data_IF_558661207595
#
_entry.id   IF_558661207595
#
_cell.length_a   1.000
_cell.length_b   1.000
_cell.length_c   1.000
_cell.angle_alpha   90.00
_cell.angle_beta   90.00
_cell.angle_gamma   90.00
#
_symmetry.space_group_name_H-M   'P 1'
#
loop_
_entity.id
_entity.type
_entity.pdbx_description
1 polymer ?
#
# COMPACT_ATOMS: atom_id res chain seq x y z
N UNK A 1 -13.89 -17.53 9.38
CA UNK A 1 -13.38 -17.61 8.04
C UNK A 1 -12.23 -18.80 8.12
N UNK A 2 -12.10 -19.44 7.04
CA UNK A 2 -11.17 -20.66 6.97
C UNK A 2 -10.11 -19.98 6.09
N UNK A 3 -8.96 -19.96 7.53
CA UNK A 3 -7.27 -19.43 7.01
C UNK A 3 -7.43 -19.58 5.75
N UNK A 4 -7.61 -20.38 5.08
CA UNK A 4 -6.93 -20.96 3.50
C UNK A 4 -7.81 -20.30 2.58
N UNK A 5 -8.78 -20.37 2.78
CA UNK A 5 -9.94 -18.92 2.07
C UNK A 5 -9.44 -18.07 2.00
N UNK A 6 -9.20 -17.09 3.64
CA UNK A 6 -9.22 -16.32 3.24
C UNK A 6 -7.34 -15.19 2.88
N UNK A 7 -6.74 -16.12 2.79
CA UNK A 7 -5.48 -16.14 2.21
C UNK A 7 -5.21 -16.18 0.40
N UNK A 8 -6.21 -17.47 -0.10
CA UNK A 8 -6.84 -16.95 -1.51
C UNK A 8 -7.43 -16.21 -2.17
N UNK A 9 -8.46 -15.93 -0.88
CA UNK A 9 -9.28 -14.40 -1.27
C UNK A 9 -8.45 -13.40 -1.72
N UNK A 10 -7.62 -12.87 -0.96
CA UNK A 10 -6.44 -11.95 -0.31
C UNK A 10 -5.43 -11.79 -1.70
N UNK A 11 -5.42 -12.97 -2.17
CA UNK A 11 -4.39 -13.59 -3.38
C UNK A 11 -4.99 -12.53 -4.25
N UNK A 12 -6.03 -13.53 -4.77
CA UNK A 12 -7.21 -13.16 -6.01
C UNK A 12 -7.28 -11.72 -6.05
N UNK A 13 -7.50 -10.75 -5.14
CA UNK A 13 -7.82 -9.33 -4.97
C UNK A 13 -6.53 -8.66 -5.24
N UNK A 14 -5.22 -8.92 -4.69
CA UNK A 14 -4.28 -8.32 -5.04
C UNK A 14 -4.17 -8.62 -6.98
N UNK A 15 -4.39 -9.55 -7.20
CA UNK A 15 -4.09 -10.29 -8.82
C UNK A 15 -4.78 -9.21 -9.68
N UNK A 16 -6.63 -9.38 -9.32
CA UNK A 16 -7.46 -8.70 -10.06
C UNK A 16 -7.95 -7.43 -10.32
N UNK A 17 -7.35 -6.73 -8.64
CA UNK A 17 -7.61 -4.95 -8.52
C UNK A 17 -6.43 -4.54 -8.02
N UNK A 18 -5.55 -4.55 -7.59
CA UNK A 18 -4.04 -3.93 -7.08
C UNK A 18 -3.02 -4.08 -8.12
N UNK A 19 -2.68 -4.76 -8.64
CA UNK A 19 -1.89 -5.29 -9.83
C UNK A 19 -2.38 -4.10 -11.26
N UNK A 20 -3.69 -4.39 -11.08
CA UNK A 20 -4.19 -3.63 -12.47
C UNK A 20 -4.08 -1.99 -11.78
N UNK A 21 -4.72 -1.48 -10.99
CA UNK A 21 -4.82 -0.64 -10.69
C UNK A 21 -3.36 0.21 -10.54
N UNK A 22 -1.86 -0.67 -10.00
CA UNK A 22 -0.62 0.07 -10.01
C UNK A 22 -0.38 0.02 -11.62
N UNK A 23 -0.64 -1.02 -12.23
CA UNK A 23 -0.09 -0.90 -13.91
C UNK A 23 -0.95 0.03 -14.31
N UNK A 24 -1.77 0.11 -14.43
CA UNK A 24 -2.90 1.99 -14.73
C UNK A 24 -1.89 3.15 -14.54
N UNK A 25 -1.63 2.98 -12.72
CA UNK A 25 -0.99 4.35 -12.41
C UNK A 25 0.89 4.41 -12.94
N UNK A 26 1.69 3.47 -13.54
CA UNK A 26 2.51 3.48 -13.53
C UNK A 26 2.45 4.00 -15.54
N UNK A 27 1.63 3.91 -16.20
CA UNK A 27 1.33 4.74 -17.52
C UNK A 27 1.34 6.31 -17.32
N UNK A 28 2.04 6.86 -18.83
CA UNK A 28 1.70 8.54 -18.40
C UNK A 28 0.77 8.89 -18.36
N UNK A 29 0.30 10.14 -17.57
CA UNK A 29 -0.77 10.61 -16.80
C UNK A 29 -1.52 9.61 -16.38
N UNK A 30 -1.01 8.62 -15.77
CA UNK A 30 -1.49 7.86 -14.87
C UNK A 30 -0.93 8.10 -13.32
N UNK A 31 -1.82 7.53 -12.29
CA UNK A 31 -1.78 7.92 -11.10
C UNK A 31 -1.20 9.32 -10.65
N UNK A 32 -1.96 10.03 -11.43
CA UNK A 32 -2.41 11.54 -10.84
C UNK A 32 -3.00 11.88 -9.85
N UNK A 33 -3.82 10.67 -9.45
CA UNK A 33 -4.39 11.08 -8.01
C UNK A 33 -3.93 10.85 -6.78
N UNK A 34 -2.21 10.39 -7.05
CA UNK A 34 -1.36 9.89 -5.93
C UNK A 34 -1.20 11.41 -5.84
N UNK A 35 -1.43 12.52 -6.64
CA UNK A 35 -0.36 13.93 -6.02
C UNK A 35 -1.88 14.63 -4.76
N UNK A 36 -2.78 13.43 -4.95
CA UNK A 36 -3.38 14.16 -3.66
C UNK A 36 -3.25 13.02 -2.16
N UNK A 37 -3.03 13.53 -0.93
CA UNK A 37 -2.60 13.07 0.28
C UNK A 37 -3.59 11.36 0.37
N UNK A 38 -5.16 12.08 0.30
CA UNK A 38 -5.73 10.85 0.23
C UNK A 38 -5.61 9.62 0.01
N UNK A 39 -5.14 9.89 -1.65
CA UNK A 39 -5.15 8.64 -2.59
C UNK A 39 -3.55 7.48 -2.24
N UNK A 40 -2.85 8.68 -1.67
CA UNK A 40 -1.49 8.40 -0.93
C UNK A 40 -2.05 7.61 0.02
N UNK A 41 -2.63 7.88 0.69
CA UNK A 41 -3.10 6.81 2.07
C UNK A 41 -3.75 5.58 1.77
N UNK A 42 -4.81 5.95 1.02
CA UNK A 42 -5.36 4.57 0.79
C UNK A 42 -5.00 3.95 -0.17
N UNK A 43 -3.49 4.21 -0.68
CA UNK A 43 -2.68 3.32 -1.76
C UNK A 43 -1.44 2.53 -1.00
N UNK A 44 -1.05 3.17 -0.23
CA UNK A 44 -0.23 2.66 0.60
C UNK A 44 -0.59 1.90 1.55
N UNK A 45 -1.65 2.08 2.32
CA UNK A 45 -1.68 1.60 3.62
C UNK A 45 -3.37 0.62 3.20
N UNK A 46 -3.61 0.59 2.05
CA UNK A 46 -4.58 -0.38 1.05
C UNK A 46 -4.07 -1.57 1.03
N UNK A 47 -3.14 -1.87 0.08
CA UNK A 47 -1.69 -2.49 -0.51
C UNK A 47 -1.50 -3.19 1.01
N UNK A 48 -1.03 -2.21 1.69
CA UNK A 48 -0.21 -2.68 2.77
C UNK A 48 -1.23 -3.75 3.73
N UNK A 49 -2.49 -3.82 3.94
CA UNK A 49 -3.21 -4.52 4.61
C UNK A 49 -3.34 -5.95 3.78
N UNK A 50 -3.06 -6.16 3.18
CA UNK A 50 -3.20 -7.48 2.29
C UNK A 50 -1.70 -8.18 2.23
N UNK A 51 -0.75 -7.29 2.33
CA UNK A 51 0.63 -8.22 2.49
C UNK A 51 0.40 -8.37 4.48
N UNK A 52 -0.34 -7.61 5.27
CA UNK A 52 -0.49 -7.86 6.49
C UNK A 52 -1.26 -9.20 6.59
N UNK A 53 -2.49 -9.36 6.19
CA UNK A 53 -2.99 -9.97 5.98
C UNK A 53 -2.79 -11.92 5.45
N UNK A 54 -1.81 -11.64 4.64
CA UNK A 54 -1.06 -12.77 3.69
C UNK A 54 0.08 -13.72 4.63
N UNK A 55 0.80 -12.35 5.40
CA UNK A 55 1.92 -12.64 6.39
C UNK A 55 1.37 -13.28 7.79
N UNK A 56 0.42 -12.75 8.17
CA UNK A 56 -0.12 -13.08 9.70
C UNK A 56 -1.50 -13.69 9.79
N UNK A 57 -1.90 -13.85 8.74
CA UNK A 57 -3.24 -14.59 8.88
C UNK A 57 -4.64 -14.06 9.41
N UNK A 58 -4.12 -12.91 9.96
CA UNK A 58 -5.22 -11.78 10.69
C UNK A 58 -5.66 -10.45 9.53
N UNK A 59 -6.83 -9.79 9.94
CA UNK A 59 -7.37 -8.86 9.35
C UNK A 59 -6.95 -7.78 9.82
N UNK A 60 -6.19 -6.62 9.77
CA UNK A 60 -6.16 -5.75 10.69
C UNK A 60 -6.57 -4.27 9.95
N UNK A 61 -6.24 -3.06 10.57
CA UNK A 61 -6.87 -1.60 10.14
C UNK A 61 -6.08 -1.06 9.27
N UNK A 62 -6.22 -0.09 8.48
CA UNK A 62 -5.28 0.63 7.70
C UNK A 62 -4.11 1.30 8.63
N UNK A 63 -4.20 1.88 9.64
CA UNK A 63 -3.39 2.61 10.43
C UNK A 63 -2.72 1.17 11.16
N UNK A 64 -2.95 0.11 11.49
CA UNK A 64 -2.42 -0.89 11.96
C UNK A 64 -1.45 -1.54 10.93
N UNK A 65 -2.11 -1.61 9.51
CA UNK A 65 -0.99 -2.66 8.53
C UNK A 65 0.08 -0.99 8.78
N UNK A 66 -0.50 0.05 8.22
CA UNK A 66 0.74 1.42 8.38
C UNK A 66 1.81 1.27 9.30
N UNK A 67 1.17 0.90 10.75
CA UNK A 67 2.24 0.76 12.44
C UNK A 67 3.08 -0.82 12.21
N UNK A 68 2.27 -1.80 11.03
CA UNK A 68 3.07 -2.79 11.37
C UNK A 68 3.91 -2.75 10.18
N UNK A 69 3.60 -1.98 8.81
CA UNK A 69 4.92 -2.22 7.68
C UNK A 69 6.66 -1.68 7.76
N UNK A 70 6.91 -0.72 8.69
CA UNK A 70 8.59 -0.60 8.80
C UNK A 70 9.14 -1.85 9.57
N UNK A 71 8.47 -2.38 9.94
CA UNK A 71 9.29 -3.88 10.42
C UNK A 71 9.48 -4.89 9.47
N UNK A 72 8.93 -4.78 8.13
CA UNK A 72 8.56 -5.48 7.19
C UNK A 72 9.01 -4.84 6.27
N UNK A 73 9.68 -3.68 5.89
CA UNK A 73 9.79 -3.28 4.40
C UNK A 73 11.44 -2.82 4.47
N UNK A 74 11.85 -2.30 3.50
CA UNK A 74 13.34 -2.06 3.54
C UNK A 74 13.41 -0.49 4.01
N UNK A 75 14.50 0.20 4.75
CA UNK A 75 14.33 1.52 5.08
C UNK A 75 13.68 2.65 4.20
N UNK A 76 14.17 2.75 3.05
CA UNK A 76 13.87 3.36 1.93
C UNK A 76 12.36 4.10 1.69
N UNK A 77 11.40 2.94 2.27
CA UNK A 77 9.90 2.71 2.25
C UNK A 77 9.16 3.14 3.60
N UNK A 78 9.65 3.59 4.99
CA UNK A 78 9.31 3.88 5.78
C UNK A 78 8.76 5.39 5.99
N UNK A 79 9.22 6.41 5.24
CA UNK A 79 8.90 7.51 5.30
C UNK A 79 7.97 7.59 4.54
N UNK A 80 7.19 6.68 3.30
CA UNK A 80 5.85 7.00 2.69
C UNK A 80 5.06 6.44 3.64
N UNK A 81 5.40 5.26 4.31
CA UNK A 81 4.41 4.93 5.22
C UNK A 81 3.60 5.43 6.28
N UNK A 82 5.00 6.52 6.96
CA UNK A 82 5.00 7.04 8.04
C UNK A 82 3.47 8.31 7.27
N UNK A 83 4.44 9.22 5.79
CA UNK A 83 3.68 10.11 5.65
C UNK A 83 2.37 10.07 5.60
N UNK A 84 2.11 8.56 4.79
CA UNK A 84 0.71 8.31 4.45
C UNK A 84 -0.08 8.08 5.83
N UNK A 85 0.26 7.26 7.01
CA UNK A 85 -0.34 7.22 8.33
C UNK A 85 -0.97 8.77 8.82
N UNK A 86 0.38 10.02 8.79
CA UNK A 86 -0.08 11.01 8.59
C UNK A 86 -1.52 11.94 7.85
N UNK A 87 -1.20 11.63 6.75
CA UNK A 87 -1.93 12.07 6.13
C UNK A 87 -3.58 11.29 6.48
N UNK A 88 -3.09 9.97 6.97
CA UNK A 88 -4.67 9.41 7.13
C UNK A 88 -5.30 10.00 8.96
N UNK A 89 -4.15 10.66 9.55
CA UNK A 89 -4.70 11.47 10.38
C UNK A 89 -5.14 12.68 10.44
N UNK A 90 -4.93 13.33 10.12
CA UNK A 90 -4.62 14.42 10.17
C UNK A 90 -5.05 15.17 8.58
N UNK A 91 -5.36 14.37 7.85
CA UNK A 91 -5.70 14.96 6.34
C UNK A 91 -4.51 15.61 5.62
N UNK A 92 -3.74 15.95 6.18
CA UNK A 92 -2.31 16.52 5.86
C UNK A 92 -0.82 15.73 5.17
N UNK A 93 -0.46 16.18 4.43
CA UNK A 93 0.94 15.50 4.20
C UNK A 93 1.69 16.30 4.29
N UNK A 94 3.46 15.83 4.72
CA UNK A 94 4.22 16.77 4.94
C UNK A 94 5.68 16.96 4.04
N UNK A 95 5.21 15.78 2.80
CA UNK A 95 5.53 15.81 1.77
C UNK A 95 5.26 16.36 0.93
N UNK A 96 6.43 16.89 -0.22
CA UNK A 96 6.00 17.53 -1.78
C UNK A 96 5.10 16.51 -2.38
N UNK A 97 4.13 17.14 -3.25
CA UNK A 97 3.49 15.91 -3.83
C UNK A 97 4.12 15.14 -5.46
N UNK A 98 4.75 15.62 -6.15
CA UNK A 98 5.59 14.71 -6.65
C UNK A 98 6.55 13.79 -5.94
N UNK A 99 7.34 13.97 -5.62
CA UNK A 99 8.20 13.18 -4.05
C UNK A 99 6.98 12.00 -3.70
N UNK A 100 6.16 12.55 -3.18
CA UNK A 100 4.92 11.36 -2.36
C UNK A 100 4.40 11.13 -4.04
N UNK A 101 4.01 11.02 -4.26
CA UNK A 101 3.71 10.52 -5.87
C UNK A 101 4.22 9.24 -6.53
N UNK A 102 5.75 9.70 -6.53
CA UNK A 102 6.69 8.71 -6.66
C UNK A 102 7.04 7.72 -5.99
N UNK A 103 7.06 7.94 -4.35
CA UNK A 103 7.82 6.76 -3.37
C UNK A 103 6.52 5.85 -3.21
N UNK A 104 4.95 6.87 -3.52
CA UNK A 104 4.11 5.81 -2.91
C UNK A 104 3.75 4.84 -4.56
N UNK A 105 4.29 5.57 -5.63
CA UNK A 105 3.38 4.18 -6.50
C UNK A 105 4.76 3.56 -6.43
N UNK A 106 5.79 3.78 -6.18
CA UNK A 106 6.62 2.92 -6.22
C UNK A 106 6.88 2.03 -4.66
N UNK A 107 6.50 2.02 -3.38
CA UNK A 107 5.98 1.27 -2.59
C UNK A 107 4.78 0.20 -3.00
N UNK A 108 4.02 0.91 -3.94
CA UNK A 108 2.88 -0.41 -4.28
C UNK A 108 3.41 -1.28 -5.15
N UNK A 109 4.42 -0.72 -6.18
CA UNK A 109 5.19 -1.87 -6.82
C UNK A 109 5.56 -2.72 -5.91
N UNK A 110 6.28 -2.57 -4.94
CA UNK A 110 7.39 -3.36 -4.46
C UNK A 110 6.57 -4.10 -3.65
N UNK A 111 5.93 -3.82 -2.90
CA UNK A 111 4.76 -4.66 -2.10
C UNK A 111 3.68 -5.18 -3.19
N UNK A 112 3.58 -5.60 -4.13
CA UNK A 112 3.16 -6.12 -4.93
C UNK A 112 3.67 -7.00 -5.22
N UNK A 113 4.61 -6.99 -5.22
CA UNK A 113 6.10 -8.14 -5.93
C UNK A 113 6.28 -9.17 -5.12
N UNK A 114 6.56 -8.07 -3.47
CA UNK A 114 6.68 -8.81 -2.65
C UNK A 114 5.46 -9.93 -1.99
N UNK A 115 4.33 -9.78 -2.25
CA UNK A 115 2.93 -10.79 -2.23
C UNK A 115 3.10 -11.76 -3.28
N UNK A 116 3.25 -11.22 -4.50
CA UNK A 116 3.87 -12.34 -5.79
C UNK A 116 5.13 -13.30 -5.95
N UNK A 117 5.59 -12.99 -5.03
CA UNK A 117 7.12 -13.71 -4.48
C UNK A 117 7.06 -14.78 -3.39
N UNK A 118 5.90 -15.04 -2.52
CA UNK A 118 5.52 -15.33 -1.28
C UNK A 118 4.04 -16.33 -1.71
#
# INVERSE_FOLDING_TARGET
>A
WDPARLRAWVRQNVEDYWADWVARAQRPWGGLGLLRGGTVAWGVLGIGRMLYTLRTGEVTSKSGAGQWMPGVVEPQWREIVEEALRIRRTGRGGMGSLRRRRDALGFMTMVLELIRAG
#
